data_IF_513721375337
#
_entry.id   IF_513721375337
#
_cell.length_a   1.000
_cell.length_b   1.000
_cell.length_c   1.000
_cell.angle_alpha   90.00
_cell.angle_beta   90.00
_cell.angle_gamma   90.00
#
_symmetry.space_group_name_H-M   'P 1'
#
loop_
_entity.id
_entity.type
_entity.pdbx_description
1 polymer ?
#
# COMPACT_ATOMS: atom_id res chain seq x y z
N UNK A 1 -12.78 -1.91 -27.44
CA UNK A 1 -11.32 -1.31 -27.65
C UNK A 1 -10.60 -1.17 -26.89
N UNK A 2 -9.39 -1.70 -27.09
CA UNK A 2 -7.96 -0.66 -26.44
C UNK A 2 -7.94 0.17 -25.49
N UNK A 3 -7.54 0.06 -24.47
CA UNK A 3 -7.26 1.11 -23.56
C UNK A 3 -6.48 2.57 -24.18
N UNK A 4 -5.36 2.25 -24.85
CA UNK A 4 -4.79 3.80 -25.39
C UNK A 4 -5.67 4.19 -26.25
N UNK A 5 -6.50 3.69 -27.19
CA UNK A 5 -7.39 4.53 -28.30
C UNK A 5 -8.34 5.30 -27.73
N UNK A 6 -8.86 4.41 -26.49
CA UNK A 6 -10.34 4.67 -25.61
C UNK A 6 -9.64 6.41 -25.17
N UNK A 7 -8.48 5.89 -23.99
CA UNK A 7 -8.40 7.25 -23.48
C UNK A 7 -7.64 8.29 -23.97
N UNK A 8 -7.22 8.39 -25.67
CA UNK A 8 -7.07 9.69 -26.38
C UNK A 8 -8.42 9.94 -26.76
N UNK A 9 -9.29 8.68 -27.22
CA UNK A 9 -10.54 9.03 -27.74
C UNK A 9 -11.69 10.03 -26.48
N UNK A 10 -11.37 9.52 -25.23
CA UNK A 10 -12.04 10.94 -24.28
C UNK A 10 -11.53 11.98 -23.98
N UNK A 11 -9.76 11.84 -24.26
CA UNK A 11 -9.51 13.01 -24.29
C UNK A 11 -9.39 14.37 -25.46
N UNK A 12 -9.58 13.66 -26.44
CA UNK A 12 -10.77 14.27 -27.61
C UNK A 12 -12.39 14.70 -27.11
N UNK A 13 -12.83 13.89 -26.48
CA UNK A 13 -14.13 14.65 -26.64
C UNK A 13 -14.64 15.73 -25.01
N UNK A 14 -12.77 15.30 -24.61
CA UNK A 14 -12.99 16.59 -23.67
C UNK A 14 -12.70 17.74 -24.69
N UNK A 15 -12.07 18.25 -24.88
CA UNK A 15 -11.64 18.97 -26.19
C UNK A 15 -13.35 19.48 -26.95
N UNK A 16 -13.29 18.37 -27.48
CA UNK A 16 -14.85 18.81 -28.20
C UNK A 16 -15.94 19.81 -27.36
N UNK A 17 -15.98 18.40 -25.96
CA UNK A 17 -17.10 19.31 -25.62
C UNK A 17 -16.84 20.87 -25.32
N UNK A 18 -15.82 21.10 -24.84
CA UNK A 18 -15.10 22.38 -24.66
C UNK A 18 -15.60 23.20 -25.76
N UNK A 19 -15.27 22.80 -27.22
CA UNK A 19 -15.13 23.73 -28.22
C UNK A 19 -16.83 23.97 -28.47
N UNK A 20 -17.97 22.58 -28.70
CA UNK A 20 -19.09 22.79 -28.67
C UNK A 20 -20.08 23.72 -28.02
N UNK A 21 -19.83 24.01 -26.79
CA UNK A 21 -20.57 24.59 -25.66
C UNK A 21 -20.19 26.05 -25.42
N UNK A 22 -18.57 26.51 -25.77
CA UNK A 22 -18.23 27.92 -25.62
C UNK A 22 -18.12 28.34 -27.02
N UNK A 23 -18.31 27.55 -28.37
CA UNK A 23 -18.05 27.88 -29.44
C UNK A 23 -19.00 28.15 -30.13
N UNK A 24 -19.37 26.76 -30.66
CA UNK A 24 -20.27 26.26 -31.52
C UNK A 24 -21.96 26.33 -31.10
N UNK A 25 -22.17 26.20 -29.89
CA UNK A 25 -23.77 26.50 -29.57
C UNK A 25 -23.54 28.10 -29.12
N UNK A 26 -22.67 28.66 -28.46
CA UNK A 26 -22.48 30.21 -28.02
C UNK A 26 -22.98 30.97 -29.50
N UNK A 27 -22.19 30.92 -30.34
CA UNK A 27 -22.25 31.18 -31.80
C UNK A 27 -23.90 30.79 -32.03
N UNK A 28 -24.18 29.77 -32.33
CA UNK A 28 -25.84 29.33 -32.74
C UNK A 28 -26.71 30.55 -32.37
N UNK A 29 -26.81 30.12 -30.52
CA UNK A 29 -27.67 31.22 -29.65
C UNK A 29 -27.54 32.66 -30.48
N UNK A 30 -25.81 33.35 -30.44
CA UNK A 30 -26.15 34.66 -30.89
C UNK A 30 -26.76 34.72 -32.17
N UNK A 31 -26.61 33.66 -33.24
CA UNK A 31 -27.40 34.44 -34.63
C UNK A 31 -28.93 33.82 -34.30
N UNK A 32 -29.51 33.15 -34.00
CA UNK A 32 -30.76 33.02 -33.52
C UNK A 32 -31.63 34.09 -32.94
N UNK A 33 -30.52 34.63 -31.70
CA UNK A 33 -30.90 36.23 -31.27
C UNK A 33 -30.96 37.25 -32.27
N UNK A 34 -29.80 37.29 -32.95
CA UNK A 34 -29.97 38.35 -34.28
C UNK A 34 -31.10 38.25 -35.08
N UNK A 35 -31.07 36.99 -35.18
CA UNK A 35 -32.73 36.72 -36.84
C UNK A 35 -33.92 36.69 -36.16
N UNK A 36 -33.89 36.54 -34.89
CA UNK A 36 -35.33 36.08 -34.48
C UNK A 36 -35.94 37.22 -33.22
N UNK A 37 -34.98 38.31 -33.59
CA UNK A 37 -35.00 39.69 -32.54
C UNK A 37 -37.13 39.76 -32.72
N UNK A 38 -37.20 39.94 -30.97
CA UNK A 38 -38.61 40.29 -31.02
C UNK A 38 -39.91 39.12 -30.94
N UNK A 39 -39.10 37.72 -31.07
CA UNK A 39 -40.32 36.48 -31.21
C UNK A 39 -39.26 35.98 -29.90
N UNK A 40 -39.42 36.28 -29.02
CA UNK A 40 -39.01 34.86 -27.77
C UNK A 40 -39.09 33.57 -28.07
N UNK A 41 -40.27 32.97 -28.34
CA UNK A 41 -41.09 32.04 -28.22
C UNK A 41 -40.32 30.97 -29.52
N UNK A 42 -40.23 31.72 -30.26
CA UNK A 42 -39.77 30.90 -32.03
C UNK A 42 -38.17 30.75 -31.81
N UNK A 43 -37.34 32.11 -31.14
CA UNK A 43 -35.80 31.85 -31.18
C UNK A 43 -35.41 30.90 -30.32
N UNK A 44 -36.15 30.72 -29.15
CA UNK A 44 -35.66 29.64 -28.13
C UNK A 44 -35.92 28.26 -28.63
N UNK A 45 -37.26 27.88 -29.52
CA UNK A 45 -37.26 26.90 -29.98
C UNK A 45 -36.75 26.82 -31.50
N UNK A 46 -36.37 27.29 -32.38
CA UNK A 46 -35.26 27.11 -33.43
C UNK A 46 -34.40 26.96 -32.72
N UNK A 47 -33.65 27.42 -31.69
CA UNK A 47 -32.07 27.53 -31.05
C UNK A 47 -32.07 25.42 -30.59
N UNK A 48 -33.56 25.34 -29.79
CA UNK A 48 -33.38 23.96 -30.12
C UNK A 48 -33.39 23.27 -30.73
N UNK A 49 -33.76 23.17 -31.98
CA UNK A 49 -34.34 22.23 -33.10
C UNK A 49 -32.69 22.17 -33.28
N UNK A 50 -32.45 22.97 -33.68
CA UNK A 50 -30.95 23.28 -34.55
C UNK A 50 -30.25 22.23 -33.43
N UNK A 51 -29.66 22.71 -32.57
CA UNK A 51 -29.11 22.12 -31.39
C UNK A 51 -28.99 20.52 -30.36
N UNK A 52 -29.85 20.22 -30.64
CA UNK A 52 -30.87 18.61 -29.76
C UNK A 52 -30.18 17.89 -30.40
N UNK A 53 -29.78 17.74 -31.60
CA UNK A 53 -29.04 16.53 -32.21
C UNK A 53 -27.39 16.27 -31.72
N UNK A 54 -26.96 17.66 -32.13
CA UNK A 54 -25.70 17.66 -31.65
C UNK A 54 -25.00 17.63 -29.94
N UNK A 55 -25.93 18.14 -29.85
CA UNK A 55 -26.31 17.75 -27.70
C UNK A 55 -26.37 16.33 -27.52
N UNK A 56 -27.09 15.49 -27.83
CA UNK A 56 -27.92 14.14 -28.32
C UNK A 56 -26.01 13.58 -28.06
N UNK A 57 -25.75 13.37 -29.52
CA UNK A 57 -24.35 13.17 -29.86
C UNK A 57 -23.48 12.82 -29.27
N UNK A 58 -23.00 14.37 -28.41
CA UNK A 58 -22.05 14.36 -27.18
C UNK A 58 -22.24 13.93 -26.22
N UNK A 59 -23.12 14.03 -25.30
CA UNK A 59 -23.90 13.04 -23.95
C UNK A 59 -23.83 11.79 -24.03
N UNK A 60 -23.84 11.25 -25.84
CA UNK A 60 -24.34 10.12 -25.85
C UNK A 60 -23.07 9.17 -25.83
N UNK A 61 -22.26 9.79 -25.65
CA UNK A 61 -20.72 9.00 -25.94
C UNK A 61 -20.21 8.98 -24.44
N UNK A 62 -20.39 10.12 -24.09
CA UNK A 62 -20.30 10.12 -22.34
C UNK A 62 -21.30 9.41 -21.95
N UNK A 63 -22.60 8.89 -22.44
CA UNK A 63 -22.84 7.54 -21.18
C UNK A 63 -22.58 6.92 -21.72
N UNK A 64 -22.42 6.28 -22.65
CA UNK A 64 -21.81 5.09 -23.28
C UNK A 64 -20.27 4.91 -22.21
N UNK A 65 -19.62 5.85 -22.07
CA UNK A 65 -18.11 5.60 -21.15
C UNK A 65 -18.65 5.13 -19.93
N UNK A 66 -19.61 5.77 -19.44
CA UNK A 66 -19.91 5.50 -17.72
C UNK A 66 -20.74 4.48 -17.69
N UNK A 67 -21.60 4.09 -18.61
CA UNK A 67 -22.15 2.53 -18.52
C UNK A 67 -21.23 1.45 -18.93
N UNK A 68 -20.02 1.94 -19.42
CA UNK A 68 -18.87 0.73 -20.43
C UNK A 68 -18.50 -0.19 -18.80
N UNK A 69 -17.98 -1.11 -19.06
CA UNK A 69 -17.08 -2.14 -17.80
C UNK A 69 -16.21 -1.14 -16.94
N UNK A 70 -16.59 -1.17 -15.48
CA UNK A 70 -15.77 -0.81 -15.02
C UNK A 70 -14.64 -0.90 -14.54
N UNK A 71 -13.21 -0.81 -14.50
CA UNK A 71 -11.93 -0.73 -13.94
C UNK A 71 -11.65 0.27 -13.53
N UNK A 72 -10.28 0.26 -12.66
CA UNK A 72 -9.69 1.45 -11.55
C UNK A 72 -9.03 2.29 -12.23
N UNK A 73 -8.31 1.69 -13.26
CA UNK A 73 -7.46 2.49 -14.52
C UNK A 73 -8.39 3.69 -15.37
N UNK A 74 -9.93 3.43 -15.25
CA UNK A 74 -10.55 3.56 -15.96
C UNK A 74 -11.13 5.05 -15.07
N UNK A 75 -10.79 5.57 -13.67
CA UNK A 75 -11.21 5.92 -12.78
C UNK A 75 -10.48 7.54 -12.95
N UNK A 76 -9.46 8.09 -12.86
CA UNK A 76 -9.15 8.73 -13.87
C UNK A 76 -9.83 9.92 -15.00
N UNK A 77 -10.17 8.56 -15.97
CA UNK A 77 -10.23 9.34 -17.04
C UNK A 77 -11.93 9.61 -16.88
N UNK A 78 -12.82 8.66 -15.96
CA UNK A 78 -13.85 9.16 -15.32
C UNK A 78 -13.97 11.26 -14.44
N UNK A 79 -13.06 11.10 -14.12
CA UNK A 79 -13.04 11.93 -13.23
C UNK A 79 -12.32 13.18 -14.22
N UNK A 80 -11.71 13.47 -15.44
CA UNK A 80 -11.46 14.15 -16.45
C UNK A 80 -12.75 14.43 -17.27
N UNK A 81 -13.69 13.77 -17.22
CA UNK A 81 -15.27 13.75 -18.20
C UNK A 81 -15.91 14.07 -16.94
N UNK A 82 -15.82 13.75 -15.77
CA UNK A 82 -16.57 14.88 -14.59
C UNK A 82 -16.57 16.38 -14.53
N UNK A 83 -15.25 16.76 -14.14
CA UNK A 83 -14.18 18.25 -14.41
C UNK A 83 -15.30 18.60 -15.48
N UNK A 84 -14.86 18.59 -16.64
CA UNK A 84 -15.51 19.23 -17.75
C UNK A 84 -16.90 19.42 -17.83
N UNK A 85 -17.72 18.31 -17.49
CA UNK A 85 -19.42 18.47 -17.47
C UNK A 85 -19.50 19.83 -16.03
N UNK A 86 -18.95 19.95 -15.03
CA UNK A 86 -18.81 20.73 -14.27
C UNK A 86 -18.16 22.34 -14.40
N UNK A 87 -17.27 22.02 -15.45
CA UNK A 87 -16.67 23.49 -15.77
C UNK A 87 -17.29 23.90 -16.96
N UNK A 88 -18.78 23.24 -17.57
CA UNK A 88 -19.29 23.84 -18.50
C UNK A 88 -20.96 23.92 -17.96
N UNK A 89 -20.65 23.56 -16.79
CA UNK A 89 -22.73 23.57 -16.31
C UNK A 89 -23.07 24.99 -16.13
N UNK A 90 -22.32 26.20 -15.95
CA UNK A 90 -22.95 27.43 -15.99
C UNK A 90 -23.42 27.67 -17.55
N UNK A 91 -22.20 27.46 -18.61
CA UNK A 91 -22.72 28.15 -20.09
C UNK A 91 -23.90 27.01 -20.57
N UNK A 92 -23.81 25.88 -20.40
CA UNK A 92 -24.70 24.64 -20.13
C UNK A 92 -26.26 25.54 -19.96
N UNK A 93 -26.22 25.60 -18.47
CA UNK A 93 -27.42 25.97 -18.09
C UNK A 93 -27.64 27.65 -18.77
N UNK A 94 -26.97 28.52 -18.88
CA UNK A 94 -27.05 29.93 -19.72
C UNK A 94 -27.80 29.63 -20.53
N UNK A 95 -27.03 28.93 -21.66
CA UNK A 95 -27.18 28.87 -23.32
C UNK A 95 -28.77 27.77 -23.22
N UNK A 96 -28.93 27.12 -22.19
CA UNK A 96 -30.36 26.00 -23.00
C UNK A 96 -31.43 26.49 -21.71
N UNK A 97 -31.37 28.11 -21.12
CA UNK A 97 -32.39 28.32 -19.78
C UNK A 97 -33.73 28.21 -20.48
N UNK A 98 -33.99 28.13 -21.85
CA UNK A 98 -35.25 27.90 -22.26
C UNK A 98 -36.15 27.13 -21.80
N UNK A 99 -37.67 26.94 -21.95
CA UNK A 99 -38.16 26.16 -21.54
C UNK A 99 -37.96 24.74 -23.09
N UNK A 100 -37.85 25.08 -23.97
CA UNK A 100 -37.66 24.53 -25.28
C UNK A 100 -35.94 23.76 -25.08
N UNK A 101 -35.08 23.74 -24.33
CA UNK A 101 -34.11 23.29 -24.00
C UNK A 101 -33.95 22.39 -22.75
N UNK A 102 -35.30 22.39 -22.15
CA UNK A 102 -35.09 21.72 -20.69
C UNK A 102 -34.73 20.50 -20.85
N UNK A 103 -34.91 19.42 -21.79
CA UNK A 103 -34.39 18.34 -22.00
C UNK A 103 -32.99 17.91 -22.03
N UNK A 104 -32.18 18.94 -22.91
CA UNK A 104 -30.87 18.85 -23.11
C UNK A 104 -30.32 18.98 -21.59
N UNK A 105 -30.24 20.26 -20.79
CA UNK A 105 -29.98 20.10 -19.86
C UNK A 105 -30.54 19.18 -18.48
N UNK A 106 -31.08 18.30 -18.32
CA UNK A 106 -31.84 17.60 -17.91
C UNK A 106 -30.72 16.41 -18.24
N UNK A 107 -30.62 16.38 -19.69
CA UNK A 107 -29.55 15.16 -20.18
C UNK A 107 -28.33 15.43 -19.57
N UNK A 108 -27.23 16.73 -19.60
CA UNK A 108 -25.89 17.08 -19.58
C UNK A 108 -25.90 17.07 -17.67
N UNK A 109 -26.89 17.65 -17.29
CA UNK A 109 -27.29 17.27 -15.49
C UNK A 109 -26.86 15.71 -15.16
N UNK A 110 -27.90 14.91 -15.85
CA UNK A 110 -27.69 13.11 -15.87
C UNK A 110 -26.74 12.89 -16.30
N UNK A 111 -25.45 13.28 -17.33
CA UNK A 111 -24.58 12.08 -17.53
C UNK A 111 -23.34 12.60 -16.30
N UNK A 112 -23.76 13.84 -15.89
CA UNK A 112 -22.46 14.88 -14.84
C UNK A 112 -23.06 13.17 -13.26
N UNK A 113 -24.45 13.54 -13.23
CA UNK A 113 -24.52 12.49 -11.94
C UNK A 113 -24.33 10.52 -12.31
N UNK A 114 -24.92 10.23 -13.58
CA UNK A 114 -23.90 9.13 -13.95
C UNK A 114 -22.58 8.88 -13.97
N UNK A 115 -21.61 9.77 -14.09
CA UNK A 115 -20.05 10.05 -14.00
C UNK A 115 -20.02 10.10 -12.60
N UNK A 116 -20.17 10.43 -11.91
CA UNK A 116 -20.04 10.27 -10.39
C UNK A 116 -20.45 9.44 -10.16
N UNK A 117 -21.65 8.81 -9.99
CA UNK A 117 -22.17 7.38 -9.45
C UNK A 117 -21.03 6.25 -9.90
N UNK A 118 -20.70 6.24 -11.12
CA UNK A 118 -19.83 5.31 -11.84
C UNK A 118 -18.14 5.65 -11.09
N UNK A 119 -17.90 6.81 -10.94
CA UNK A 119 -16.75 6.56 -10.13
C UNK A 119 -16.89 6.48 -9.12
N UNK A 120 -17.78 6.27 -7.81
CA UNK A 120 -18.27 6.02 -6.27
C UNK A 120 -17.95 3.91 -6.50
N UNK A 121 -19.13 3.97 -7.67
CA UNK A 121 -19.08 2.51 -8.12
C UNK A 121 -17.85 1.70 -8.23
N UNK A 122 -16.80 2.50 -9.09
CA UNK A 122 -15.30 1.91 -9.30
C UNK A 122 -14.75 1.78 -8.52
N UNK A 123 -14.80 2.88 -6.89
CA UNK A 123 -14.27 2.72 -6.15
C UNK A 123 -14.51 1.31 -4.65
N UNK A 124 -15.55 1.30 -5.14
CA UNK A 124 -16.37 -0.25 -4.43
C UNK A 124 -15.76 -1.38 -5.13
N UNK A 125 -15.33 -1.37 -6.72
CA UNK A 125 -15.11 -2.20 -7.23
C UNK A 125 -13.33 -2.71 -6.98
N UNK A 126 -12.90 -1.15 -6.92
CA UNK A 126 -11.81 -1.38 -6.58
C UNK A 126 -11.10 -1.82 -5.39
N UNK A 127 -12.03 -1.58 -4.45
CA UNK A 127 -11.77 -2.43 -2.85
C UNK A 127 -11.87 -3.76 -2.90
N UNK A 128 -12.90 -4.08 -3.16
CA UNK A 128 -12.95 -5.77 -3.32
C UNK A 128 -12.32 -6.50 -4.46
N UNK A 129 -11.37 -6.01 -5.72
CA UNK A 129 -10.38 -6.44 -6.23
C UNK A 129 -8.82 -6.63 -5.57
N UNK A 130 -8.54 -5.74 -4.97
CA UNK A 130 -7.96 -5.43 -3.66
C UNK A 130 -8.00 -6.31 -1.99
N UNK A 131 -9.23 -6.78 -2.11
CA UNK A 131 -9.23 -7.33 -1.10
C UNK A 131 -8.97 -9.08 -1.48
N UNK A 132 -9.86 -9.11 -2.77
CA UNK A 132 -9.60 -10.56 -3.06
C UNK A 132 -8.53 -11.12 -4.18
N UNK A 133 -7.58 -10.32 -4.25
CA UNK A 133 -6.59 -10.36 -5.19
C UNK A 133 -5.71 -11.72 -4.60
N UNK A 134 -6.67 -12.72 -5.25
CA UNK A 134 -6.06 -13.93 -5.72
C UNK A 134 -4.66 -14.45 -5.79
N UNK A 135 -4.17 -13.21 -6.29
CA UNK A 135 -3.13 -13.91 -6.69
C UNK A 135 -1.53 -14.62 -6.16
N UNK A 136 -1.03 -16.03 -6.75
CA UNK A 136 -0.48 -16.79 -5.59
C UNK A 136 0.90 -16.02 -5.77
N UNK A 137 1.39 -15.17 -6.29
CA UNK A 137 2.61 -13.93 -6.32
C UNK A 137 3.05 -13.95 -5.09
N UNK A 138 3.75 -15.18 -4.34
CA UNK A 138 4.51 -15.04 -2.97
C UNK A 138 6.05 -14.44 -3.07
N UNK A 139 6.21 -13.16 -2.58
CA UNK A 139 7.36 -12.87 -3.05
C UNK A 139 8.57 -13.48 -1.76
N UNK A 140 9.21 -14.79 -2.42
CA UNK A 140 10.17 -15.90 -1.56
C UNK A 140 11.16 -15.22 -0.48
N UNK A 141 10.99 -13.61 -0.94
CA UNK A 141 12.60 -13.38 0.09
C UNK A 141 11.63 -12.49 1.30
N UNK A 142 10.70 -12.51 1.53
CA UNK A 142 9.84 -11.58 2.01
C UNK A 142 9.55 -9.76 1.84
N UNK A 143 10.03 -9.28 0.83
CA UNK A 143 10.19 -8.46 0.41
C UNK A 143 8.65 -7.25 0.24
N UNK A 144 8.66 -5.96 -0.33
CA UNK A 144 7.28 -5.16 -0.39
C UNK A 144 6.70 -5.97 -1.73
N UNK A 145 5.52 -6.32 -1.48
CA UNK A 145 4.62 -7.16 -2.75
C UNK A 145 4.15 -6.25 -3.94
N UNK A 146 4.69 -6.60 -4.86
CA UNK A 146 3.77 -5.36 -5.64
C UNK A 146 2.31 -4.91 -5.97
N UNK A 147 1.31 -5.51 -5.58
CA UNK A 147 0.23 -5.01 -5.18
C UNK A 147 0.23 -3.61 -4.13
N UNK A 148 1.06 -3.81 -3.11
CA UNK A 148 1.26 -2.92 -2.12
C UNK A 148 1.65 -1.50 -2.97
N UNK A 149 3.00 -1.51 -4.19
CA UNK A 149 3.17 -0.55 -5.13
C UNK A 149 2.12 0.05 -6.01
N UNK A 150 1.23 -0.71 -6.37
CA UNK A 150 0.20 -0.64 -6.87
C UNK A 150 -0.95 0.49 -6.45
N UNK A 151 -0.98 -0.62 -5.38
CA UNK A 151 -2.35 0.28 -5.06
C UNK A 151 -1.92 1.56 -3.91
N UNK A 152 -0.60 1.45 -3.60
CA UNK A 152 -0.50 3.49 -2.76
C UNK A 152 0.03 3.88 -3.79
N UNK A 153 0.23 3.82 -5.44
CA UNK A 153 0.59 4.56 -6.55
C UNK A 153 -0.54 4.63 -6.84
N UNK A 154 -1.51 4.35 -6.87
CA UNK A 154 -3.29 4.41 -7.57
C UNK A 154 -3.55 5.81 -6.37
N UNK A 155 -3.63 5.19 -5.05
CA UNK A 155 -3.97 6.27 -3.75
C UNK A 155 -3.17 7.24 -3.93
N UNK A 156 -1.91 7.60 -4.27
CA UNK A 156 -1.51 8.86 -4.55
C UNK A 156 -1.96 9.83 -6.19
N UNK A 157 -2.27 8.96 -7.09
CA UNK A 157 -2.87 9.62 -8.56
C UNK A 157 -4.02 10.13 -7.60
N UNK A 158 -4.87 9.22 -7.02
CA UNK A 158 -6.23 9.91 -6.19
C UNK A 158 -6.05 11.55 -6.09
N UNK A 159 -4.97 11.47 -5.11
CA UNK A 159 -4.81 12.87 -4.42
C UNK A 159 -4.65 13.52 -5.47
N UNK A 160 -4.12 13.75 -6.48
CA UNK A 160 -3.70 14.61 -7.84
C UNK A 160 -5.49 15.16 -8.25
N UNK A 161 -6.33 14.54 -7.57
CA UNK A 161 -7.77 14.83 -8.13
C UNK A 161 -8.68 15.01 -6.90
N UNK A 162 -7.93 15.20 -5.19
CA UNK A 162 -8.71 15.90 -4.20
C UNK A 162 -9.61 16.24 -4.24
N UNK A 163 -9.23 17.61 -5.32
CA UNK A 163 -10.66 18.62 -4.95
C UNK A 163 -11.84 18.26 -6.27
N UNK A 164 -11.65 17.50 -7.28
CA UNK A 164 -12.68 17.52 -8.05
C UNK A 164 -13.35 15.99 -7.10
N UNK A 165 -12.56 15.36 -6.44
CA UNK A 165 -13.47 14.15 -5.46
C UNK A 165 -13.62 14.84 -4.48
N UNK A 166 -13.86 15.83 -4.16
CA UNK A 166 -14.19 16.76 -2.87
C UNK A 166 -15.91 17.43 -3.64
N UNK A 167 -15.46 18.13 -4.42
CA UNK A 167 -16.45 18.37 -5.20
C UNK A 167 -18.11 17.19 -5.83
N UNK A 168 -17.32 15.98 -5.88
CA UNK A 168 -17.86 15.12 -6.48
C UNK A 168 -18.93 14.55 -5.18
N UNK A 169 -18.50 14.75 -4.07
CA UNK A 169 -19.04 13.82 -3.34
C UNK A 169 -20.00 14.68 -2.57
N UNK A 170 -19.67 16.16 -2.46
CA UNK A 170 -20.99 17.37 -2.53
C UNK A 170 -21.94 17.29 -3.08
N UNK A 171 -21.98 16.09 -4.77
CA UNK A 171 -23.24 16.42 -5.01
C UNK A 171 -24.18 15.23 -4.69
N UNK A 172 -23.72 13.92 -4.05
CA UNK A 172 -24.39 12.90 -3.24
C UNK A 172 -24.78 13.02 -1.86
N UNK A 173 -23.64 13.75 -1.33
CA UNK A 173 -23.83 13.33 0.35
C UNK A 173 -23.37 14.89 0.87
N UNK A 174 -24.58 14.96 1.89
CA UNK A 174 -24.35 16.34 2.61
C UNK A 174 -23.39 16.43 3.72
N UNK A 175 -22.47 15.40 3.97
CA UNK A 175 -21.36 14.90 4.32
C UNK A 175 -20.49 15.67 4.23
N UNK A 176 -19.16 15.67 4.95
CA UNK A 176 -17.71 16.33 5.38
C UNK A 176 -16.94 15.58 3.88
N UNK A 177 -17.00 16.24 2.61
CA UNK A 177 -16.12 15.70 1.61
C UNK A 177 -14.65 14.65 2.15
N UNK A 178 -14.27 15.88 3.18
CA UNK A 178 -12.98 15.55 3.70
C UNK A 178 -13.34 14.48 4.35
N UNK A 179 -14.26 13.93 4.80
CA UNK A 179 -14.07 12.43 5.61
C UNK A 179 -14.63 11.38 5.01
N UNK A 180 -15.38 11.82 3.99
CA UNK A 180 -15.64 10.93 2.88
C UNK A 180 -14.66 10.35 1.88
N UNK A 181 -13.46 11.14 1.48
CA UNK A 181 -12.29 10.76 1.10
C UNK A 181 -11.51 10.10 1.92
N UNK A 182 -11.16 10.73 3.32
CA UNK A 182 -10.51 9.65 4.09
C UNK A 182 -11.14 8.38 4.39
N UNK A 183 -12.40 8.12 4.64
CA UNK A 183 -13.00 7.09 4.84
C UNK A 183 -12.87 6.06 3.36
N UNK A 184 -12.76 6.71 2.27
CA UNK A 184 -12.16 5.77 0.63
C UNK A 184 -11.07 5.22 0.52
N UNK A 185 -10.07 6.18 1.26
CA UNK A 185 -8.66 5.92 1.32
C UNK A 185 -8.05 4.88 2.59
N UNK A 186 -9.33 5.13 3.42
CA UNK A 186 -9.01 4.20 4.50
C UNK A 186 -9.44 3.00 4.53
N UNK A 187 -10.25 2.55 3.94
CA UNK A 187 -11.08 1.54 3.20
C UNK A 187 -9.88 1.04 2.31
N UNK A 188 -9.76 1.61 1.07
CA UNK A 188 -8.53 0.83 0.26
C UNK A 188 -7.40 0.44 1.04
N UNK A 189 -6.98 1.47 1.95
CA UNK A 189 -5.75 1.08 2.75
C UNK A 189 -6.22 -0.33 3.82
N UNK A 190 -7.10 -0.74 4.16
CA UNK A 190 -7.49 -1.39 4.88
C UNK A 190 -7.86 -2.76 4.03
N UNK A 191 -8.42 -2.93 2.86
CA UNK A 191 -8.26 -3.58 1.76
C UNK A 191 -7.16 -4.54 1.47
N UNK A 192 -6.25 -3.72 1.23
CA UNK A 192 -4.69 -4.29 1.11
C UNK A 192 -4.06 -4.42 2.12
N UNK A 193 -4.65 -4.37 3.67
CA UNK A 193 -3.64 -4.96 4.72
C UNK A 193 -4.28 -5.88 4.55
N UNK A 194 -5.90 -6.57 4.66
CA UNK A 194 -6.09 -7.68 4.58
C UNK A 194 -5.94 -8.92 3.48
N UNK A 195 -5.53 -8.33 2.65
CA UNK A 195 -5.24 -8.86 1.34
C UNK A 195 -3.77 -9.40 1.51
N UNK A 196 -2.59 -8.74 2.23
CA UNK A 196 -1.41 -9.04 2.43
C UNK A 196 -1.45 -9.67 3.95
N UNK A 197 -2.21 -9.46 4.80
CA UNK A 197 -2.27 -10.60 5.79
C UNK A 197 -2.47 -12.26 5.08
N UNK A 198 -3.56 -12.10 4.61
CA UNK A 198 -3.80 -13.19 3.86
C UNK A 198 -2.73 -14.15 3.08
N UNK A 199 -1.79 -13.04 2.45
CA UNK A 199 -1.21 -13.45 1.65
C UNK A 199 0.24 -13.70 2.48
N UNK A 200 0.58 -13.07 3.92
CA UNK A 200 1.74 -13.84 4.54
C UNK A 200 0.72 -14.89 4.98
N UNK A 201 0.36 -15.47 5.29
CA UNK A 201 -0.25 -17.22 6.08
C UNK A 201 0.15 -17.90 4.93
N UNK A 202 0.51 -17.83 3.34
CA UNK A 202 1.49 -18.29 2.87
C UNK A 202 2.76 -19.16 2.76
N UNK A 203 3.30 -18.14 3.77
CA UNK A 203 5.30 -18.36 4.07
C UNK A 203 5.10 -19.78 5.41
N UNK A 204 6.19 -20.58 5.26
CA UNK A 204 5.82 -21.84 5.90
C UNK A 204 6.91 -21.28 7.43
N UNK A 205 7.90 -20.11 6.71
CA UNK A 205 8.18 -19.58 8.34
C UNK A 205 7.67 -18.44 8.79
N UNK A 206 7.78 -18.49 10.02
CA UNK A 206 6.36 -17.68 10.72
C UNK A 206 7.27 -16.20 10.97
N UNK A 207 8.87 -16.52 10.87
CA UNK A 207 9.71 -14.90 11.04
C UNK A 207 9.63 -14.41 9.92
N UNK A 208 9.73 -15.30 8.23
CA UNK A 208 9.38 -14.20 7.64
C UNK A 208 8.12 -13.92 6.95
N UNK A 209 7.08 -14.23 7.52
CA UNK A 209 5.85 -13.94 7.37
C UNK A 209 5.58 -12.18 8.17
N UNK A 210 6.50 -12.60 9.43
CA UNK A 210 6.06 -11.23 10.25
C UNK A 210 7.28 -10.13 9.57
N UNK A 211 8.54 -10.51 8.62
CA UNK A 211 9.25 -9.44 8.14
C UNK A 211 8.43 -9.28 7.10
N UNK A 212 7.56 -9.98 6.24
CA UNK A 212 7.25 -9.15 5.02
C UNK A 212 5.86 -8.53 5.37
N UNK A 213 5.08 -8.46 6.60
CA UNK A 213 4.26 -7.75 7.39
C UNK A 213 4.29 -6.50 7.51
N UNK A 214 6.14 -6.38 8.17
CA UNK A 214 6.51 -5.39 8.56
C UNK A 214 7.33 -4.54 7.45
N UNK A 215 7.69 -5.30 6.22
CA UNK A 215 8.02 -4.29 5.25
C UNK A 215 6.94 -3.39 4.67
N UNK A 216 5.94 -4.67 4.06
CA UNK A 216 4.54 -3.70 3.55
C UNK A 216 4.12 -2.72 4.27
N UNK A 217 3.65 -2.79 5.48
CA UNK A 217 3.08 -1.89 6.41
C UNK A 217 4.36 -0.66 6.41
N UNK A 218 5.48 -0.78 6.54
CA UNK A 218 6.60 0.28 6.29
C UNK A 218 6.50 1.11 5.55
N UNK A 219 6.43 0.51 3.94
CA UNK A 219 6.47 1.54 2.78
C UNK A 219 5.08 2.17 2.53
N UNK A 220 3.92 1.24 2.78
CA UNK A 220 2.62 1.94 3.14
C UNK A 220 2.72 3.26 3.93
N UNK A 221 3.23 3.23 5.38
CA UNK A 221 3.75 4.79 6.13
C UNK A 221 4.52 5.41 5.68
N UNK A 222 5.34 4.80 5.18
CA UNK A 222 6.66 5.82 4.28
C UNK A 222 5.91 6.80 2.94
N UNK A 223 5.21 5.79 2.43
CA UNK A 223 4.74 6.49 0.77
C UNK A 223 3.22 7.71 1.70
N UNK A 224 2.44 7.16 2.82
CA UNK A 224 1.85 7.98 2.93
C UNK A 224 2.30 9.45 3.51
N UNK A 225 3.63 9.12 4.65
CA UNK A 225 3.82 10.51 4.92
C UNK A 225 4.85 11.35 3.92
N UNK A 226 4.89 10.76 2.36
CA UNK A 226 5.53 11.52 1.24
C UNK A 226 4.07 12.01 0.55
N UNK A 227 3.04 11.80 1.00
CA UNK A 227 2.05 12.38 0.29
C UNK A 227 0.90 13.41 1.05
N UNK A 228 0.00 13.81 0.10
CA UNK A 228 -0.91 14.69 0.69
C UNK A 228 -2.09 14.01 1.40
N UNK A 229 -1.63 12.56 1.52
CA UNK A 229 -2.91 11.56 1.68
C UNK A 229 -2.28 11.72 3.00
N UNK A 230 -1.14 12.51 3.65
CA UNK A 230 -0.68 12.40 5.50
C UNK A 230 -1.89 13.68 5.74
N UNK A 231 -2.48 14.72 5.24
CA UNK A 231 -2.60 15.55 6.21
C UNK A 231 -4.06 15.44 6.01
N UNK A 232 -4.79 14.50 5.28
CA UNK A 232 -6.14 13.78 5.33
C UNK A 232 -6.15 12.90 6.47
N UNK A 233 -4.99 11.68 6.29
CA UNK A 233 -5.53 10.39 6.83
C UNK A 233 -5.17 10.69 8.44
N UNK A 234 -4.09 12.00 9.07
CA UNK A 234 -3.86 12.75 10.07
C UNK A 234 -2.36 11.68 10.41
N UNK A 235 -1.92 12.60 11.68
CA UNK A 235 -0.65 12.20 12.16
C UNK A 235 -0.98 11.06 13.28
N UNK A 236 -2.40 10.42 13.65
CA UNK A 236 -2.72 9.40 14.47
C UNK A 236 -2.74 8.21 13.73
N UNK A 237 -3.15 8.06 12.51
CA UNK A 237 -3.07 7.33 11.58
C UNK A 237 -1.80 6.51 11.27
N UNK A 238 -0.72 7.68 11.10
CA UNK A 238 0.93 7.64 10.67
C UNK A 238 1.36 6.45 11.97
N UNK A 239 1.14 6.91 13.25
CA UNK A 239 1.62 6.66 14.61
C UNK A 239 1.02 5.05 14.74
N UNK A 240 -0.23 4.81 14.60
CA UNK A 240 -1.15 3.31 14.93
C UNK A 240 -0.38 2.38 14.13
N UNK A 241 0.13 2.64 12.80
CA UNK A 241 0.89 1.90 11.83
C UNK A 241 2.32 1.66 11.95
N UNK A 242 2.78 3.47 12.83
CA UNK A 242 4.35 3.11 12.62
C UNK A 242 3.97 1.83 14.45
N UNK A 243 3.15 1.62 14.82
CA UNK A 243 3.51 0.62 15.88
C UNK A 243 3.23 -0.46 15.63
N UNK A 244 2.50 -0.79 14.72
CA UNK A 244 1.93 -2.38 13.63
C UNK A 244 3.50 -2.40 13.38
N UNK A 245 4.08 -1.53 12.71
CA UNK A 245 5.81 -2.08 11.80
C UNK A 245 6.46 -2.35 13.54
N UNK A 246 6.65 -1.63 14.50
CA UNK A 246 7.75 -2.09 15.16
C UNK A 246 6.50 -3.38 15.60
N UNK A 247 5.27 -4.32 16.17
CA UNK A 247 5.20 -5.09 16.54
C UNK A 247 5.50 -6.18 15.54
N UNK A 248 5.84 -5.96 14.57
CA UNK A 248 5.88 -7.33 13.53
C UNK A 248 7.65 -7.28 13.60
N UNK A 249 8.16 -6.18 13.76
CA UNK A 249 9.48 -6.46 14.01
C UNK A 249 9.98 -7.34 15.25
N UNK A 250 9.11 -6.60 16.32
CA UNK A 250 9.38 -7.38 17.73
C UNK A 250 9.00 -9.02 18.01
N UNK A 251 7.76 -9.13 16.93
CA UNK A 251 7.42 -10.67 16.95
C UNK A 251 8.22 -11.10 16.18
N UNK A 252 9.32 -10.94 14.61
CA UNK A 252 10.34 -11.38 14.14
C UNK A 252 11.02 -11.75 15.23
N UNK A 253 11.91 -11.03 16.13
CA UNK A 253 12.76 -10.80 16.97
C UNK A 253 12.22 -11.73 17.49
N UNK A 254 11.47 -12.37 18.39
CA UNK A 254 10.85 -13.40 19.29
C UNK A 254 10.97 -14.78 18.93
N UNK A 255 10.39 -14.86 17.76
CA UNK A 255 10.22 -15.79 17.02
C UNK A 255 11.23 -16.56 16.30
N UNK A 256 12.70 -16.00 15.75
CA UNK A 256 13.56 -16.02 14.94
C UNK A 256 14.96 -16.19 15.82
N UNK A 257 14.38 -15.40 17.26
CA UNK A 257 16.03 -15.59 18.22
C UNK A 257 15.52 -16.17 19.80
N UNK A 258 14.89 -16.45 19.60
CA UNK A 258 14.29 -17.52 20.99
C UNK A 258 14.86 -18.51 21.36
N UNK A 259 15.30 -19.89 20.30
CA UNK A 259 15.49 -20.57 20.45
C UNK A 259 17.83 -20.51 20.20
N UNK A 260 18.27 -19.75 19.77
CA UNK A 260 19.41 -19.45 20.22
C UNK A 260 19.43 -18.70 21.27
N UNK A 261 18.94 -17.62 21.68
CA UNK A 261 19.34 -17.27 22.72
C UNK A 261 19.17 -18.23 24.01
N UNK A 262 17.84 -19.38 23.82
CA UNK A 262 17.97 -20.49 24.74
C UNK A 262 18.73 -21.16 24.91
N UNK A 263 19.60 -21.64 23.88
CA UNK A 263 21.24 -21.99 24.03
C UNK A 263 21.82 -21.55 24.68
N UNK A 264 21.95 -19.93 24.81
CA UNK A 264 23.18 -19.07 25.42
C UNK A 264 22.62 -18.78 27.12
N UNK A 265 21.17 -18.85 27.65
CA UNK A 265 20.51 -18.96 28.86
C UNK A 265 21.55 -20.47 29.67
N UNK A 266 21.52 -20.01 30.74
CA UNK A 266 21.36 -20.87 32.01
C UNK A 266 20.96 -21.12 32.46
N UNK A 267 19.70 -21.88 32.41
CA UNK A 267 18.72 -22.29 33.30
C UNK A 267 19.34 -23.73 34.15
N UNK A 268 19.44 -24.08 35.46
CA UNK A 268 19.98 -25.10 36.03
C UNK A 268 18.84 -25.87 35.72
N UNK A 269 19.24 -27.05 35.36
CA UNK A 269 18.33 -28.15 35.10
C UNK A 269 18.32 -28.97 36.45
N UNK A 270 17.20 -28.23 37.20
CA UNK A 270 16.45 -29.15 37.97
C UNK A 270 15.15 -30.21 37.49
N UNK A 271 15.73 -31.30 36.81
CA UNK A 271 15.58 -32.48 36.34
C UNK A 271 15.33 -33.60 37.95
N UNK A 272 14.84 -33.81 38.61
CA UNK A 272 15.63 -34.46 39.83
C UNK A 272 14.93 -33.87 41.49
N UNK A 273 13.22 -34.78 42.01
CA UNK A 273 12.94 -33.85 42.88
C UNK A 273 13.73 -33.64 44.10
N UNK A 274 13.53 -32.70 44.43
CA UNK A 274 14.45 -32.60 45.87
C UNK A 274 14.00 -30.95 46.34
N UNK A 275 13.13 -30.62 47.74
CA UNK A 275 13.26 -29.28 48.33
C UNK A 275 14.86 -28.93 48.26
N UNK A 276 15.30 -27.43 48.47
CA UNK A 276 15.42 -26.22 48.85
C UNK A 276 16.16 -25.36 48.27
N UNK A 277 15.67 -24.35 49.09
CA UNK A 277 16.80 -23.02 49.01
C UNK A 277 17.80 -22.52 48.71
N UNK A 278 17.77 -21.16 48.10
CA UNK A 278 18.69 -20.17 47.64
C UNK A 278 20.30 -20.17 47.94
N UNK A 279 21.38 -20.38 47.54
CA UNK A 279 22.44 -20.21 47.70
C UNK A 279 23.31 -19.97 46.22
N UNK A 280 24.36 -19.01 47.04
CA UNK A 280 25.04 -18.07 45.78
C UNK A 280 26.37 -19.12 44.87
N UNK A 281 26.55 -18.41 43.74
CA UNK A 281 28.19 -18.94 43.21
C UNK A 281 28.56 -20.12 43.16
N UNK A 282 27.85 -20.72 41.54
CA UNK A 282 28.70 -22.05 41.45
C UNK A 282 28.19 -22.56 40.39
N UNK A 283 29.05 -22.77 39.45
CA UNK A 283 28.91 -23.45 37.76
C UNK A 283 29.05 -24.77 38.22
N UNK A 284 28.41 -25.55 39.65
CA UNK A 284 28.64 -26.95 40.24
C UNK A 284 27.76 -27.56 38.98
N UNK A 285 26.84 -27.10 38.75
CA UNK A 285 26.10 -28.27 38.24
C UNK A 285 25.99 -28.53 36.70
N UNK A 286 26.49 -27.56 35.84
CA UNK A 286 26.75 -28.01 34.23
C UNK A 286 27.99 -28.43 34.18
N UNK A 287 28.17 -29.48 33.37
CA UNK A 287 29.05 -30.46 32.53
C UNK A 287 29.96 -29.93 31.31
N UNK A 288 31.28 -29.86 31.58
CA UNK A 288 32.18 -29.80 30.42
C UNK A 288 31.28 -30.47 29.03
N UNK A 289 30.63 -31.49 29.17
CA UNK A 289 30.06 -32.42 28.07
C UNK A 289 28.85 -31.49 27.51
N UNK A 290 27.62 -30.64 28.18
CA UNK A 290 26.50 -29.83 28.23
C UNK A 290 27.06 -29.00 27.43
N UNK A 291 28.27 -28.10 28.38
CA UNK A 291 28.68 -27.04 27.78
C UNK A 291 29.22 -26.82 25.88
N UNK A 292 29.79 -27.79 25.68
CA UNK A 292 30.79 -27.95 24.38
C UNK A 292 29.30 -28.33 23.03
N UNK A 293 27.95 -29.11 24.07
CA UNK A 293 26.79 -29.33 23.51
C UNK A 293 26.12 -28.54 22.58
N UNK A 294 25.73 -27.22 23.62
CA UNK A 294 25.18 -25.96 23.75
C UNK A 294 25.84 -24.98 22.49
N UNK A 295 27.25 -25.31 22.89
CA UNK A 295 28.13 -24.47 21.81
C UNK A 295 27.71 -24.66 20.23
N UNK A 296 27.45 -26.59 20.17
CA UNK A 296 27.60 -27.14 18.65
C UNK A 296 26.40 -26.64 18.34
N UNK A 297 25.36 -26.47 19.05
CA UNK A 297 23.76 -26.15 18.83
C UNK A 297 24.20 -24.99 18.35
N UNK A 298 24.23 -24.06 19.38
CA UNK A 298 24.22 -22.58 19.23
C UNK A 298 24.74 -22.28 17.45
N UNK A 299 26.39 -23.15 17.40
CA UNK A 299 27.00 -22.71 15.81
C UNK A 299 25.82 -23.71 14.42
N UNK A 300 25.21 -24.73 14.56
CA UNK A 300 24.30 -25.13 13.70
C UNK A 300 23.26 -23.98 13.85
N UNK A 301 22.02 -23.80 14.57
CA UNK A 301 21.34 -22.42 14.72
C UNK A 301 21.73 -21.04 14.10
N UNK A 302 23.07 -20.67 14.22
CA UNK A 302 22.91 -19.75 14.10
C UNK A 302 23.83 -19.68 11.96
N UNK A 303 23.73 -20.75 11.76
CA UNK A 303 24.70 -21.28 10.51
C UNK A 303 23.19 -21.10 9.59
N UNK A 304 22.29 -21.90 10.21
CA UNK A 304 20.87 -22.16 9.85
C UNK A 304 19.75 -20.49 9.66
N UNK A 305 20.13 -19.75 10.31
CA UNK A 305 19.48 -18.66 10.75
C UNK A 305 20.50 -17.46 9.42
N UNK A 306 21.55 -17.49 9.30
CA UNK A 306 22.50 -16.69 8.56
C UNK A 306 22.35 -16.96 7.11
N UNK A 307 22.18 -18.66 7.08
CA UNK A 307 22.09 -19.12 5.47
C UNK A 307 21.16 -18.50 5.08
N UNK A 308 19.62 -18.39 5.48
CA UNK A 308 17.98 -18.23 5.73
C UNK A 308 17.93 -16.82 5.48
N UNK A 309 18.10 -16.12 6.23
CA UNK A 309 17.87 -14.54 6.77
C UNK A 309 18.61 -13.78 6.02
N UNK A 310 19.95 -13.76 5.28
CA UNK A 310 20.84 -13.47 4.18
C UNK A 310 20.04 -13.26 2.96
N UNK A 311 19.12 -14.65 2.12
CA UNK A 311 18.12 -14.58 1.19
C UNK A 311 17.14 -13.80 1.23
N UNK A 312 16.81 -12.85 2.80
CA UNK A 312 15.42 -12.31 2.84
C UNK A 312 15.67 -10.83 2.28
N UNK A 313 14.98 -9.77 2.02
CA UNK A 313 14.85 -8.35 1.85
C UNK A 313 14.26 -7.79 2.69
N UNK A 314 15.09 -6.87 3.44
CA UNK A 314 14.35 -5.87 3.55
C UNK A 314 15.04 -4.53 2.99
N UNK A 315 13.73 -3.70 2.08
CA UNK A 315 13.83 -2.76 1.01
C UNK A 315 14.53 -1.63 1.84
N UNK A 316 13.93 -0.99 2.52
CA UNK A 316 14.23 -0.01 3.37
C UNK A 316 15.67 0.34 4.39
N UNK A 317 16.74 0.96 3.89
CA UNK A 317 18.21 1.19 4.59
C UNK A 317 17.90 1.23 6.31
N UNK A 318 16.94 2.08 6.33
CA UNK A 318 16.86 2.71 7.91
C UNK A 318 16.34 1.39 8.86
N UNK A 319 15.09 0.73 8.18
CA UNK A 319 14.52 -0.12 8.87
C UNK A 319 15.31 -1.37 9.39
N UNK A 320 16.53 -1.36 8.17
CA UNK A 320 17.20 -2.83 7.97
C UNK A 320 18.56 -2.77 8.93
N UNK A 321 18.84 -1.24 8.97
CA UNK A 321 19.82 -1.65 10.26
C UNK A 321 19.49 -1.16 11.97
N UNK A 322 18.18 -0.33 11.29
CA UNK A 322 17.70 -0.72 12.79
C UNK A 322 17.02 -2.67 13.54
N UNK A 323 16.78 -3.06 12.67
CA UNK A 323 16.42 -4.62 12.51
C UNK A 323 17.38 -5.08 13.04
N UNK A 324 18.82 -5.35 11.96
CA UNK A 324 20.44 -5.43 12.56
C UNK A 324 20.76 -5.21 13.68
N UNK A 325 20.42 -4.24 14.24
CA UNK A 325 21.07 -3.65 15.70
C UNK A 325 20.49 -4.13 16.74
N UNK A 326 18.84 -4.26 16.71
CA UNK A 326 17.88 -4.70 17.52
C UNK A 326 18.42 -5.94 17.82
N UNK A 327 18.60 -6.70 16.88
CA UNK A 327 18.68 -8.18 17.04
C UNK A 327 20.65 -8.18 17.86
N UNK A 328 21.64 -7.57 17.13
CA UNK A 328 22.57 -7.62 17.80
C UNK A 328 22.77 -6.81 19.33
N UNK A 329 21.98 -6.29 19.92
CA UNK A 329 21.87 -6.18 21.17
C UNK A 329 21.57 -6.97 22.03
N UNK A 330 20.62 -8.13 21.78
CA UNK A 330 19.93 -8.60 22.69
C UNK A 330 21.46 -10.33 22.01
N UNK A 331 21.88 -10.32 20.80
CA UNK A 331 22.63 -11.98 21.06
C UNK A 331 24.14 -11.48 20.90
N UNK A 332 24.88 -10.50 21.14
CA UNK A 332 25.90 -10.39 21.18
C UNK A 332 26.30 -10.01 22.76
N UNK A 333 25.53 -9.05 23.70
CA UNK A 333 25.74 -9.96 25.30
C UNK A 333 25.15 -10.97 25.59
N UNK A 334 24.26 -11.73 25.13
CA UNK A 334 24.32 -13.14 25.92
C UNK A 334 25.89 -13.96 25.08
N UNK A 335 26.29 -14.14 23.82
CA UNK A 335 26.98 -14.40 23.39
C UNK A 335 28.00 -14.06 24.19
N UNK A 336 28.69 -13.12 24.47
CA UNK A 336 29.64 -12.89 25.13
C UNK A 336 29.65 -13.39 26.31
N UNK A 337 28.82 -12.88 27.39
CA UNK A 337 28.38 -13.78 28.75
C UNK A 337 28.69 -14.66 28.86
N UNK A 338 28.20 -15.87 27.59
CA UNK A 338 28.40 -17.51 27.95
C UNK A 338 29.61 -17.66 27.71
N UNK A 339 30.30 -17.09 26.93
CA UNK A 339 31.78 -17.39 25.84
C UNK A 339 32.86 -17.34 27.63
N UNK A 340 32.38 -16.32 28.17
CA UNK A 340 33.19 -15.21 29.28
C UNK A 340 33.48 -16.50 30.20
N UNK A 341 32.10 -16.97 30.41
CA UNK A 341 32.01 -18.27 31.78
C UNK A 341 32.52 -19.30 31.44
N UNK A 342 31.96 -19.83 30.37
CA UNK A 342 31.90 -21.31 29.55
C UNK A 342 33.55 -21.24 28.70
N UNK A 343 33.82 -20.63 27.88
CA UNK A 343 34.68 -20.97 27.45
C UNK A 343 35.81 -21.47 28.09
N UNK A 344 36.34 -21.29 28.47
CA UNK A 344 37.96 -21.56 29.24
C UNK A 344 37.24 -23.25 29.68
N UNK A 345 36.65 -23.67 29.79
CA UNK A 345 35.93 -25.74 30.47
C UNK A 345 36.10 -26.06 28.85
N UNK A 346 36.10 -25.69 28.09
CA UNK A 346 36.29 -26.20 26.21
C UNK A 346 37.50 -25.63 25.44
N UNK A 347 38.34 -24.21 25.60
CA UNK A 347 39.32 -24.43 25.87
C UNK A 347 40.69 -24.86 26.07
N UNK A 348 40.75 -25.93 27.13
CA UNK A 348 41.40 -26.59 27.88
C UNK A 348 41.04 -27.86 27.22
N UNK A 349 40.48 -28.17 26.06
CA UNK A 349 40.04 -29.65 25.86
C UNK A 349 40.46 -29.80 24.59
N UNK A 350 40.76 -30.90 23.96
CA UNK A 350 41.25 -31.36 22.49
C UNK A 350 40.26 -30.41 21.52
N UNK A 351 40.91 -29.81 20.72
CA UNK A 351 40.13 -29.22 19.54
C UNK A 351 38.84 -27.92 19.83
N UNK A 352 39.22 -27.17 20.75
CA UNK A 352 38.12 -26.16 21.10
C UNK A 352 37.78 -25.20 19.64
N UNK A 353 38.62 -25.21 18.49
CA UNK A 353 37.82 -24.23 17.35
C UNK A 353 36.55 -25.28 17.25
N UNK A 354 36.63 -26.37 17.32
CA UNK A 354 35.48 -26.69 17.01
C UNK A 354 33.95 -26.66 17.89
N UNK A 355 34.10 -26.03 18.83
CA UNK A 355 33.31 -25.42 19.75
C UNK A 355 32.67 -24.05 19.35
N UNK A 356 34.10 -23.48 19.99
CA UNK A 356 34.18 -22.03 19.67
C UNK A 356 34.48 -21.61 18.27
N UNK A 357 33.32 -21.36 17.41
CA UNK A 357 33.69 -21.07 15.91
C UNK A 357 33.79 -19.72 15.55
N UNK A 358 33.73 -18.60 16.94
CA UNK A 358 32.43 -17.61 16.01
C UNK A 358 33.30 -16.73 17.37
N UNK A 359 34.14 -16.01 16.87
CA UNK A 359 34.10 -14.43 17.66
C UNK A 359 33.24 -13.43 17.79
N UNK A 360 32.69 -12.64 18.88
CA UNK A 360 31.72 -11.63 18.96
C UNK A 360 31.47 -10.78 17.87
N UNK A 361 33.15 -10.56 17.08
CA UNK A 361 33.07 -9.55 16.42
C UNK A 361 33.01 -10.44 14.79
N UNK A 362 33.03 -11.32 14.99
CA UNK A 362 32.60 -11.93 13.43
C UNK A 362 31.13 -12.63 13.34
N UNK A 363 30.70 -12.61 14.72
CA UNK A 363 29.06 -13.07 14.26
C UNK A 363 28.22 -11.28 14.50
N UNK A 364 28.87 -10.06 14.83
CA UNK A 364 28.31 -8.92 14.51
C UNK A 364 28.58 -8.59 13.08
N UNK A 365 30.41 -8.58 12.15
CA UNK A 365 29.94 -8.94 10.66
C UNK A 365 28.98 -9.99 10.37
N UNK A 366 28.93 -10.58 10.62
CA UNK A 366 28.03 -11.71 9.92
C UNK A 366 26.41 -11.65 10.10
N UNK A 367 25.73 -10.79 11.08
CA UNK A 367 24.66 -9.86 11.46
C UNK A 367 24.63 -8.63 10.18
N UNK A 368 25.60 -8.09 10.16
CA UNK A 368 25.56 -7.07 9.06
C UNK A 368 25.24 -7.77 7.57
N UNK A 369 24.67 -8.52 6.95
CA UNK A 369 24.65 -8.83 6.35
C UNK A 369 23.44 -9.46 5.68
N UNK A 370 22.52 -9.60 7.08
CA UNK A 370 21.31 -9.98 6.96
C UNK A 370 20.24 -8.66 6.10
N UNK A 371 19.21 -9.50 5.27
CA UNK A 371 18.46 -8.72 4.75
C UNK A 371 19.19 -8.22 3.49
N UNK A 372 20.17 -7.75 2.68
CA UNK A 372 20.63 -7.64 1.71
C UNK A 372 19.64 -8.20 0.03
N UNK A 373 19.05 -9.34 0.46
CA UNK A 373 18.46 -10.20 -0.49
C UNK A 373 19.79 -10.84 -1.47
N UNK A 374 19.17 -11.39 -2.44
CA UNK A 374 20.40 -12.42 -3.10
C UNK A 374 20.55 -10.73 -3.47
N UNK A 375 22.21 -10.18 -3.64
CA UNK A 375 22.68 -9.93 -4.75
C UNK A 375 22.53 -10.03 -5.76
N UNK A 376 21.90 -9.98 -7.00
CA UNK A 376 21.95 -10.38 -8.33
C UNK A 376 23.26 -9.70 -8.77
N UNK A 377 24.12 -10.34 -8.17
CA UNK A 377 25.67 -10.34 -9.16
C UNK A 377 25.76 -11.62 -9.99
N UNK A 378 25.24 -10.65 -11.73
CA UNK A 378 25.58 -11.66 -12.60
C UNK A 378 25.50 -13.11 -12.80
N UNK A 379 23.98 -13.28 -12.81
CA UNK A 379 24.07 -14.95 -13.42
C UNK A 379 24.94 -14.07 -15.47
N UNK A 380 25.98 -15.03 -15.35
CA UNK A 380 26.50 -15.43 -16.01
C UNK A 380 25.80 -15.33 -17.45
N UNK A 381 26.35 -14.30 -18.59
CA UNK A 381 26.43 -14.93 -20.28
C UNK A 381 26.36 -16.05 -19.99
#
# INVERSE_FOLDING_TARGET
MQWEVLEAKIGNWIHYMRIAVKLLFAGEKKICDQILDGVDSLRDQCFAEVTVNSVSVLLSFGEAIAKSKRSPEKLFVLLDMFEIMRELHSEIELLFGSKACIEMREAALSLTKRLAETVQETFVDFEEAVEKDATKTTVLDGTVHPLTSYVINYVKFLFDYQSTLKQLFREFDASDPDALLASVTTRIMQALQNSLDGKSKQYRDPSLTQLFLMNNVHYIVRSVQRSDAKDLLGDDWVQIHRRIVQQHANQYKRISWAKILQCLSVQGGASGGGSAMVADGGASGISRAMVKDRFKTFNAQFEELHQRQSQWTVPDSELRESLRLAVAEVLLPAYRSFQKRFGPMVENGKNPQKYIRYSPEVLDRMMNEFFEGKTWSEQKR
#
